data_IF_807018963502
#
_entry.id   IF_807018963502
#
_cell.length_a   1.000
_cell.length_b   1.000
_cell.length_c   1.000
_cell.angle_alpha   90.00
_cell.angle_beta   90.00
_cell.angle_gamma   90.00
#
_symmetry.space_group_name_H-M   'P 1'
#
loop_
_entity.id
_entity.type
_entity.pdbx_description
1 polymer ?
#
# COMPACT_ATOMS: atom_id res chain seq x y z
N UNK A 1 -23.59 -6.37 -9.70
CA UNK A 1 -22.53 -6.13 -8.81
C UNK A 1 -21.53 -5.83 -10.12
N UNK A 2 -20.91 -4.72 -9.59
CA UNK A 2 -19.52 -4.34 -10.31
C UNK A 2 -18.35 -5.10 -9.46
N UNK A 3 -17.65 -6.49 -10.39
CA UNK A 3 -16.74 -7.35 -9.98
C UNK A 3 -15.45 -6.46 -9.71
N UNK A 4 -14.74 -6.45 -8.78
CA UNK A 4 -13.41 -5.52 -8.50
C UNK A 4 -11.94 -6.31 -8.24
N UNK A 5 -11.14 -6.73 -9.45
CA UNK A 5 -9.67 -7.79 -8.90
C UNK A 5 -8.56 -6.61 -8.26
N UNK A 6 -8.51 -7.29 -7.51
CA UNK A 6 -7.43 -6.84 -6.54
C UNK A 6 -5.81 -6.78 -7.20
N UNK A 7 -5.52 -6.10 -8.44
CA UNK A 7 -4.18 -6.37 -8.44
C UNK A 7 -2.92 -5.95 -7.26
N UNK A 8 -2.80 -7.22 -6.42
CA UNK A 8 -1.86 -7.26 -5.73
C UNK A 8 -1.68 -8.74 -5.49
N UNK A 9 -0.10 -9.09 -4.82
CA UNK A 9 -0.23 -10.68 -4.39
C UNK A 9 -0.19 -10.48 -2.35
N UNK A 10 0.35 -9.44 -2.54
CA UNK A 10 0.72 -8.97 -0.84
C UNK A 10 -0.44 -9.66 0.17
N UNK A 11 -0.56 -10.16 1.35
CA UNK A 11 -1.62 -10.99 2.10
C UNK A 11 -2.60 -9.54 2.78
N UNK A 12 -1.45 -8.85 3.25
CA UNK A 12 -1.83 -7.88 4.24
C UNK A 12 -2.27 -6.82 3.60
N UNK A 13 -2.01 -6.82 2.25
CA UNK A 13 -3.11 -5.45 1.92
C UNK A 13 -4.33 -6.38 1.58
N UNK A 14 -4.35 -7.14 0.81
CA UNK A 14 -5.60 -7.65 0.36
C UNK A 14 -6.13 -7.67 1.53
N UNK A 15 -6.21 -8.29 2.85
CA UNK A 15 -6.81 -8.24 3.96
C UNK A 15 -7.48 -6.67 4.16
N UNK A 16 -6.33 -5.94 4.12
CA UNK A 16 -7.26 -4.32 4.48
C UNK A 16 -8.20 -3.60 3.42
N UNK A 17 -8.17 -4.21 2.08
CA UNK A 17 -8.58 -3.68 0.92
C UNK A 17 -10.83 -4.75 1.25
N UNK A 18 -10.16 -6.22 1.94
CA UNK A 18 -11.18 -6.96 2.12
C UNK A 18 -11.92 -6.25 2.89
N UNK A 19 -11.35 -5.75 4.04
CA UNK A 19 -12.01 -5.16 5.47
C UNK A 19 -12.39 -4.05 5.19
N UNK A 20 -12.22 -2.79 4.12
CA UNK A 20 -12.66 -1.70 3.58
C UNK A 20 -13.75 -1.91 2.51
N UNK A 21 -13.50 -2.34 1.56
CA UNK A 21 -14.53 -2.77 0.29
C UNK A 21 -15.55 -3.44 0.83
N UNK A 22 -15.95 -3.89 2.30
CA UNK A 22 -17.09 -4.40 2.13
C UNK A 22 -18.66 -3.92 0.98
N UNK A 23 -19.14 -5.35 0.61
CA UNK A 23 -20.52 -4.81 -0.40
C UNK A 23 -19.77 -5.02 -1.43
N UNK A 24 -18.75 -4.88 -2.56
CA UNK A 24 -18.12 -5.19 -3.55
C UNK A 24 -17.56 -6.83 -3.79
N UNK A 25 -17.49 -7.31 -4.93
CA UNK A 25 -17.26 -8.60 -5.30
C UNK A 25 -15.92 -8.44 -5.39
N UNK A 26 -14.59 -9.25 -4.52
CA UNK A 26 -13.90 -8.97 -4.74
C UNK A 26 -12.87 -10.38 -5.22
N UNK A 27 -12.42 -9.97 -6.38
CA UNK A 27 -11.45 -11.21 -7.00
C UNK A 27 -9.77 -10.75 -6.53
N UNK A 28 -9.41 -12.29 -6.78
CA UNK A 28 -8.09 -12.14 -6.38
C UNK A 28 -7.06 -12.08 -7.67
N UNK A 29 -5.68 -11.38 -8.05
CA UNK A 29 -4.92 -11.38 -8.70
C UNK A 29 -4.70 -12.81 -9.58
N UNK A 30 -4.44 -13.77 -8.72
CA UNK A 30 -3.75 -15.74 -9.27
C UNK A 30 -5.29 -15.83 -10.55
N UNK A 31 -6.60 -15.50 -10.71
CA UNK A 31 -7.30 -15.86 -11.21
C UNK A 31 -7.05 -14.97 -12.75
N UNK A 32 -6.80 -14.08 -13.05
CA UNK A 32 -6.61 -13.00 -13.81
C UNK A 32 -5.00 -12.69 -14.48
N UNK A 33 -4.02 -13.15 -13.74
CA UNK A 33 -3.02 -12.74 -13.99
C UNK A 33 -1.68 -13.69 -13.60
N UNK A 34 -0.77 -14.13 -14.26
CA UNK A 34 0.09 -15.23 -14.17
C UNK A 34 1.75 -14.36 -14.36
N UNK A 35 2.42 -14.16 -13.31
CA UNK A 35 3.91 -13.51 -13.14
C UNK A 35 3.59 -12.74 -12.43
N UNK A 36 4.85 -12.18 -12.10
CA UNK A 36 5.13 -10.43 -11.58
C UNK A 36 4.96 -9.78 -12.54
N UNK A 37 4.42 -8.51 -11.76
CA UNK A 37 4.23 -7.32 -12.88
C UNK A 37 5.50 -6.26 -12.31
N UNK A 38 6.01 -6.06 -13.02
CA UNK A 38 6.92 -5.30 -13.35
C UNK A 38 6.75 -3.53 -13.06
N UNK A 39 7.41 -3.40 -11.75
CA UNK A 39 7.31 -1.99 -11.51
C UNK A 39 8.09 -0.92 -11.74
N UNK A 40 7.97 -0.59 -12.86
CA UNK A 40 9.53 0.28 -13.07
C UNK A 40 8.94 1.76 -13.26
N UNK A 41 8.26 2.22 -12.82
CA UNK A 41 7.64 3.68 -12.45
C UNK A 41 8.46 4.44 -11.72
N UNK A 42 8.76 6.08 -11.81
CA UNK A 42 9.33 6.80 -10.76
C UNK A 42 8.61 7.39 -10.06
N UNK A 43 7.27 7.03 -9.75
CA UNK A 43 6.53 7.60 -8.66
C UNK A 43 5.48 6.08 -7.85
N UNK A 44 4.88 6.78 -7.01
CA UNK A 44 3.72 5.87 -6.62
C UNK A 44 2.74 5.41 -7.27
N UNK A 45 2.26 6.78 -8.12
CA UNK A 45 1.39 7.16 -9.16
C UNK A 45 1.71 6.10 -10.32
N UNK A 46 2.90 5.83 -10.97
CA UNK A 46 2.83 5.33 -12.07
C UNK A 46 3.08 3.93 -11.73
N UNK A 47 3.96 3.42 -10.52
CA UNK A 47 3.41 2.08 -10.45
C UNK A 47 2.48 1.41 -9.91
N UNK A 48 1.09 1.89 -9.26
CA UNK A 48 0.04 1.21 -9.03
C UNK A 48 -0.62 1.66 -10.56
N UNK A 49 -0.60 2.53 -11.38
CA UNK A 49 -0.90 2.72 -12.62
C UNK A 49 -0.70 1.49 -13.54
N UNK A 50 0.74 1.33 -13.88
CA UNK A 50 1.00 0.18 -14.43
C UNK A 50 0.84 -0.99 -13.96
N UNK A 51 1.09 -1.31 -12.61
CA UNK A 51 -0.21 -2.59 -12.02
C UNK A 51 -1.47 -2.82 -12.28
N UNK A 52 -2.04 -1.81 -12.46
CA UNK A 52 -3.54 -1.57 -12.67
C UNK A 52 -4.33 -2.22 -14.11
N UNK A 53 -3.03 -1.50 -14.95
CA UNK A 53 -3.30 -1.81 -16.68
C UNK A 53 -2.65 -3.02 -16.93
N UNK A 54 -1.58 -3.59 -16.24
CA UNK A 54 -1.32 -4.97 -16.83
C UNK A 54 -2.43 -5.81 -16.31
N UNK A 55 -3.04 -5.79 -15.33
CA UNK A 55 -4.20 -6.83 -15.22
C UNK A 55 -5.29 -6.70 -16.02
N UNK A 56 -5.52 -5.25 -16.08
CA UNK A 56 -6.54 -4.82 -17.53
C UNK A 56 -6.67 -5.44 -18.71
N UNK A 57 -5.15 -5.18 -19.07
CA UNK A 57 -5.11 -5.67 -20.36
C UNK A 57 -4.92 -6.81 -20.38
N UNK A 58 -4.88 -7.94 -19.63
CA UNK A 58 -4.97 -9.66 -19.86
C UNK A 58 -6.41 -10.30 -19.89
N UNK A 59 -7.26 -9.27 -19.75
CA UNK A 59 -8.95 -9.83 -19.79
C UNK A 59 -9.32 -9.30 -20.83
N UNK A 60 -10.28 -10.18 -21.65
CA UNK A 60 -11.04 -10.62 -22.66
C UNK A 60 -11.73 -9.19 -22.62
N UNK A 61 -12.35 -9.31 -23.86
CA UNK A 61 -13.31 -8.35 -23.74
C UNK A 61 -14.95 -7.83 -23.19
N UNK A 62 -15.11 -9.56 -23.25
CA UNK A 62 -16.26 -9.46 -22.19
C UNK A 62 -15.62 -8.88 -20.48
N UNK A 63 -14.56 -9.76 -19.80
CA UNK A 63 -14.19 -8.96 -18.62
C UNK A 63 -13.86 -7.75 -18.98
N UNK A 64 -13.82 -7.21 -19.61
CA UNK A 64 -13.37 -5.51 -19.35
C UNK A 64 -14.58 -4.93 -19.36
N UNK A 65 -15.63 -4.96 -19.64
CA UNK A 65 -16.74 -4.64 -19.72
C UNK A 65 -17.50 -5.34 -18.36
N UNK A 66 -17.15 -5.83 -17.40
CA UNK A 66 -17.74 -6.64 -16.55
C UNK A 66 -16.91 -6.01 -14.68
N UNK A 67 -15.37 -5.98 -15.15
CA UNK A 67 -14.56 -5.81 -13.83
C UNK A 67 -13.97 -4.45 -14.05
N UNK A 68 -13.30 -4.04 -12.56
CA UNK A 68 -12.77 -3.06 -12.47
C UNK A 68 -11.64 -3.71 -12.08
N UNK A 69 -10.58 -3.31 -12.18
CA UNK A 69 -9.34 -3.61 -11.76
C UNK A 69 -8.90 -2.14 -10.93
N UNK A 70 -8.25 -3.05 -9.81
CA UNK A 70 -7.86 -2.30 -8.06
C UNK A 70 -6.36 -2.16 -7.98
N UNK A 71 -5.63 -1.45 -8.18
CA UNK A 71 -3.97 -1.74 -7.77
C UNK A 71 -3.42 -0.89 -6.65
N UNK A 72 -2.53 -1.07 -5.85
CA UNK A 72 -1.88 -0.02 -4.85
C UNK A 72 -0.72 0.21 -5.08
N UNK A 73 0.17 1.55 -5.06
CA UNK A 73 1.63 1.34 -4.86
C UNK A 73 1.77 2.04 -3.05
N UNK A 74 2.02 1.82 -2.34
CA UNK A 74 2.16 2.16 -1.00
C UNK A 74 3.57 2.14 -0.41
N UNK A 75 4.08 2.72 0.67
CA UNK A 75 5.80 2.83 0.60
C UNK A 75 5.82 4.06 1.88
N UNK A 76 6.78 3.60 2.89
CA UNK A 76 7.35 4.57 3.73
C UNK A 76 8.21 5.57 3.45
N UNK A 77 8.40 6.90 3.45
CA UNK A 77 8.57 8.09 3.22
C UNK A 77 9.29 8.20 4.24
N UNK A 78 10.82 8.24 4.59
CA UNK A 78 11.87 8.77 6.14
C UNK A 78 12.45 10.11 5.69
N UNK A 79 11.91 11.03 6.39
CA UNK A 79 12.62 12.58 6.46
C UNK A 79 14.49 12.65 6.10
N UNK A 80 14.80 12.21 7.51
CA UNK A 80 16.50 11.81 7.79
C UNK A 80 16.71 11.20 6.90
N UNK A 81 16.05 10.31 5.86
CA UNK A 81 16.89 9.28 4.86
C UNK A 81 16.46 10.12 3.41
N UNK A 82 16.04 11.47 3.03
CA UNK A 82 15.77 11.93 2.05
C UNK A 82 14.43 11.21 1.26
N UNK A 83 13.55 10.95 1.79
CA UNK A 83 12.35 10.53 1.55
C UNK A 83 12.26 8.70 1.18
N UNK A 84 13.35 8.47 1.32
CA UNK A 84 13.95 6.83 1.41
C UNK A 84 13.04 6.15 2.77
N UNK A 85 12.75 5.06 2.47
CA UNK A 85 12.98 3.80 1.09
C UNK A 85 12.09 3.98 -0.22
N UNK A 86 10.52 4.87 0.12
CA UNK A 86 9.83 5.51 -0.57
C UNK A 86 9.34 4.60 -1.91
N UNK A 87 9.31 4.57 -3.20
CA UNK A 87 9.51 2.86 -3.84
C UNK A 87 9.74 1.99 -3.81
N UNK A 88 10.75 1.87 -3.03
CA UNK A 88 11.75 0.67 -2.76
C UNK A 88 10.83 0.09 -1.36
N UNK A 89 9.73 0.59 -0.80
CA UNK A 89 10.12 0.00 0.50
C UNK A 89 9.53 -1.43 0.87
N UNK A 90 9.04 -2.02 -0.71
CA UNK A 90 9.40 -3.65 -0.29
C UNK A 90 10.52 -4.03 -0.28
N UNK A 91 11.48 -3.33 -0.98
CA UNK A 91 12.80 -4.11 -1.04
C UNK A 91 14.01 -3.22 -1.00
N UNK A 92 14.13 -2.57 0.26
CA UNK A 92 15.36 -1.41 1.06
C UNK A 92 16.13 -2.00 1.43
N UNK A 93 16.07 -3.07 1.60
CA UNK A 93 17.25 -4.43 1.73
C UNK A 93 17.69 -5.03 0.95
N UNK A 94 17.29 -4.74 -0.33
CA UNK A 94 17.66 -5.62 -1.71
C UNK A 94 16.86 -6.67 -2.25
N UNK A 95 16.00 -7.05 -1.29
CA UNK A 95 14.89 -8.53 -0.78
C UNK A 95 13.75 -8.26 -0.61
N UNK A 96 13.02 -8.92 -0.87
CA UNK A 96 11.41 -8.80 -0.26
C UNK A 96 11.38 -9.30 1.03
N UNK A 97 11.62 -8.60 2.01
CA UNK A 97 11.79 -9.64 3.44
C UNK A 97 11.23 -8.00 4.06
N UNK A 98 10.17 -8.03 5.18
CA UNK A 98 10.05 -6.97 6.00
C UNK A 98 11.06 -6.84 7.22
N UNK A 99 11.51 -8.39 7.82
CA UNK A 99 12.64 -8.26 9.01
C UNK A 99 13.87 -7.17 8.37
N UNK A 100 14.58 -8.07 7.31
CA UNK A 100 15.41 -7.30 6.64
C UNK A 100 15.25 -5.53 6.48
N UNK A 101 13.90 -5.39 5.82
CA UNK A 101 13.64 -3.94 5.45
C UNK A 101 13.44 -3.59 6.57
N UNK A 102 13.39 -3.60 7.86
CA UNK A 102 13.32 -3.48 9.50
C UNK A 102 14.38 -2.52 9.62
N UNK A 103 15.40 -3.87 9.68
CA UNK A 103 16.55 -3.96 10.02
C UNK A 103 17.54 -2.90 9.53
N UNK A 104 17.37 -2.94 8.01
CA UNK A 104 18.18 -1.36 7.10
C UNK A 104 17.43 -0.16 7.68
N UNK A 105 16.50 -0.08 8.00
CA UNK A 105 15.89 0.94 8.69
C UNK A 105 16.44 1.73 9.50
N UNK A 106 16.69 0.44 10.86
CA UNK A 106 17.16 1.01 11.66
C UNK A 106 18.48 1.07 12.13
N UNK A 107 19.09 0.25 11.49
CA UNK A 107 20.63 0.78 11.17
C UNK A 107 21.16 1.87 10.64
N UNK A 108 19.86 2.42 9.47
CA UNK A 108 20.13 3.57 8.59
C UNK A 108 19.80 5.15 9.47
N UNK A 109 18.83 4.86 10.31
CA UNK A 109 19.29 6.04 11.56
C UNK A 109 19.89 5.82 12.57
N UNK A 110 20.01 4.68 13.02
CA UNK A 110 21.35 4.94 14.12
C UNK A 110 22.76 5.58 13.30
N UNK A 111 23.16 5.20 12.24
CA UNK A 111 23.78 5.60 11.70
C UNK A 111 24.01 7.09 11.28
N UNK A 112 23.06 7.87 11.17
CA UNK A 112 23.34 9.20 11.56
C UNK A 112 22.33 9.83 13.06
N UNK A 113 23.19 8.45 13.57
CA UNK A 113 23.18 8.84 15.34
C UNK A 113 21.14 9.65 15.77
N UNK A 114 20.25 8.50 15.10
CA UNK A 114 19.07 9.22 15.33
C UNK A 114 18.13 7.82 15.91
N UNK A 115 17.13 8.58 16.84
CA UNK A 115 16.41 7.26 17.27
C UNK A 115 15.36 7.79 16.93
N UNK A 116 14.86 8.76 16.29
CA UNK A 116 13.59 9.00 15.61
C UNK A 116 13.58 10.25 14.46
N UNK A 117 12.58 10.32 13.28
CA UNK A 117 12.93 10.72 12.39
C UNK A 117 11.19 10.82 12.12
N UNK A 118 11.24 12.16 11.53
CA UNK A 118 9.82 12.48 11.16
C UNK A 118 9.45 11.31 9.23
N UNK A 119 8.48 11.21 9.48
CA UNK A 119 7.90 9.93 7.98
C UNK A 119 7.05 9.89 7.90
N UNK A 120 6.37 9.31 6.37
CA UNK A 120 4.86 9.42 6.51
C UNK A 120 5.07 8.07 5.69
N UNK A 121 3.45 7.26 5.93
CA UNK A 121 3.20 5.90 4.66
C UNK A 121 2.36 7.05 4.18
N UNK A 122 2.40 6.38 2.17
CA UNK A 122 1.63 6.88 1.14
C UNK A 122 0.97 6.03 0.22
N UNK A 123 0.07 5.55 0.37
CA UNK A 123 -0.66 4.75 -0.65
C UNK A 123 -0.97 5.37 -1.64
N UNK A 124 -1.17 4.98 -2.89
CA UNK A 124 -1.89 5.27 -4.36
C UNK A 124 -2.52 4.55 -4.52
N UNK A 125 -3.82 4.61 -4.50
CA UNK A 125 -4.85 3.38 -5.19
C UNK A 125 -5.03 3.76 -6.54
N UNK A 126 -4.88 2.94 -7.62
CA UNK A 126 -5.17 3.28 -9.39
C UNK A 126 -6.22 2.49 -9.16
N UNK A 127 -7.36 3.04 -10.16
CA UNK A 127 -8.51 1.93 -11.10
C UNK A 127 -8.05 1.97 -12.05
N UNK A 128 -8.45 1.13 -12.76
CA UNK A 128 -8.81 0.63 -14.38
C UNK A 128 -9.81 -0.13 -14.79
N UNK A 129 -10.87 0.42 -15.66
CA UNK A 129 -12.09 -0.12 -16.01
C UNK A 129 -12.70 0.17 -17.33
N UNK A 130 -13.49 0.13 -17.55
CA UNK A 130 -13.76 0.06 -19.51
C UNK A 130 -14.08 1.60 -19.62
N UNK A 131 -14.32 2.58 -18.78
CA UNK A 131 -14.69 3.98 -19.23
C UNK A 131 -12.97 4.36 -18.88
N UNK A 132 -11.86 4.10 -18.37
CA UNK A 132 -10.92 4.62 -18.41
C UNK A 132 -10.31 4.67 -17.22
N UNK A 133 -9.23 5.60 -16.68
CA UNK A 133 -8.47 5.40 -15.33
C UNK A 133 -8.32 6.31 -14.58
N UNK A 134 -8.50 6.33 -12.81
CA UNK A 134 -7.95 7.21 -12.33
C UNK A 134 -7.09 6.57 -10.89
N UNK A 135 -7.07 7.48 -10.09
CA UNK A 135 -5.98 7.58 -8.64
C UNK A 135 -6.97 8.02 -7.55
N UNK A 136 -6.49 7.45 -6.56
CA UNK A 136 -6.93 8.39 -5.36
C UNK A 136 -5.39 8.07 -4.71
N UNK A 137 -5.23 8.81 -3.12
CA UNK A 137 -3.88 9.25 -2.62
C UNK A 137 -4.60 8.96 -1.07
N UNK A 138 -3.50 8.50 -0.09
CA UNK A 138 -3.49 8.85 1.36
C UNK A 138 -2.11 8.86 1.70
N UNK A 139 -2.39 9.60 2.98
CA UNK A 139 -1.38 9.85 3.73
C UNK A 139 -1.62 9.58 5.14
N UNK A 140 -0.30 8.99 6.35
CA UNK A 140 -0.60 9.15 7.34
C UNK A 140 0.96 9.52 7.58
N UNK A 141 0.78 10.88 8.27
CA UNK A 141 2.23 11.22 9.18
C UNK A 141 2.55 10.55 10.57
N UNK A 142 3.75 10.70 10.60
CA UNK A 142 3.92 10.24 11.98
C UNK A 142 5.90 10.15 11.99
N UNK A 143 6.21 9.25 12.98
CA UNK A 143 7.82 9.56 13.16
C UNK A 143 7.77 7.76 12.71
N UNK A 144 9.80 7.44 12.42
CA UNK A 144 10.21 6.29 12.63
C UNK A 144 10.79 6.08 14.32
N UNK A 145 10.87 5.47 14.50
CA UNK A 145 11.81 5.33 15.37
C UNK A 145 12.71 3.86 15.32
N UNK A 146 14.38 3.67 16.21
CA UNK A 146 14.81 3.06 16.18
C UNK A 146 14.70 0.97 17.19
N UNK A 147 13.58 1.35 17.37
CA UNK A 147 13.78 0.05 18.18
C UNK A 147 12.26 -0.68 17.81
N UNK A 148 12.15 -1.94 17.50
CA UNK A 148 10.72 -2.29 17.30
C UNK A 148 9.90 -2.80 18.02
N UNK A 149 8.16 -2.07 18.23
CA UNK A 149 7.43 -2.05 19.35
C UNK A 149 6.21 -3.00 18.52
N UNK A 150 5.58 -3.87 19.09
CA UNK A 150 4.74 -4.50 18.89
C UNK A 150 4.09 -5.29 17.67
N UNK A 151 3.74 -6.07 17.36
CA UNK A 151 3.66 -7.47 16.39
C UNK A 151 2.45 -7.83 15.67
N UNK A 152 1.69 -6.44 15.90
CA UNK A 152 0.36 -6.39 14.54
C UNK A 152 1.01 -5.85 13.35
N UNK A 153 0.48 -6.30 12.70
CA UNK A 153 0.58 -5.27 11.13
C UNK A 153 1.50 -6.10 10.06
N UNK A 154 2.23 -5.34 9.31
CA UNK A 154 3.50 -5.74 8.52
C UNK A 154 4.47 -4.30 8.12
N UNK A 155 5.53 -5.45 7.16
CA UNK A 155 6.57 -4.00 6.92
C UNK A 155 6.97 -2.93 7.66
N UNK A 156 6.78 -2.02 7.92
CA UNK A 156 7.65 -0.77 9.08
C UNK A 156 6.45 -0.67 10.30
N UNK A 157 5.48 -1.01 10.06
CA UNK A 157 4.30 -1.03 11.34
C UNK A 157 5.22 -0.78 12.33
N UNK A 158 5.58 -1.52 13.15
CA UNK A 158 6.06 -1.78 14.18
C UNK A 158 7.53 -0.71 14.57
N UNK A 159 8.00 -0.04 13.43
CA UNK A 159 8.88 0.91 13.69
C UNK A 159 8.30 2.63 13.38
N UNK A 160 6.70 2.32 13.40
CA UNK A 160 5.80 3.69 12.81
C UNK A 160 4.99 4.25 13.75
N UNK A 161 5.03 5.17 14.16
CA UNK A 161 4.75 6.17 15.63
C UNK A 161 3.50 6.90 14.56
N UNK A 162 2.05 7.18 14.44
CA UNK A 162 1.71 8.23 14.01
C UNK A 162 1.28 9.34 14.85
N UNK A 163 1.63 10.42 13.88
CA UNK A 163 1.65 11.83 14.65
C UNK A 163 0.65 11.75 15.75
N UNK A 164 -0.43 11.17 15.58
CA UNK A 164 -1.96 11.72 17.15
C UNK A 164 -1.49 10.59 17.85
N UNK A 165 -0.75 9.60 17.85
CA UNK A 165 -0.76 8.25 19.01
C UNK A 165 0.83 8.40 19.42
N UNK A 166 1.08 7.75 20.51
CA UNK A 166 1.92 7.42 21.04
C UNK A 166 2.34 5.85 21.23
N UNK A 167 1.87 5.22 20.69
CA UNK A 167 2.16 3.67 20.38
C UNK A 167 2.58 3.64 18.23
N UNK A 168 2.85 2.19 18.49
CA UNK A 168 3.51 1.75 16.61
C UNK A 168 2.16 1.46 15.96
N UNK A 169 1.92 1.29 15.15
CA UNK A 169 1.07 0.95 14.21
C UNK A 169 0.85 -0.71 14.65
N UNK A 170 2.01 -1.36 14.78
CA UNK A 170 1.73 -2.85 15.24
C UNK A 170 1.22 -2.61 16.85
N UNK A 171 1.55 -1.48 17.62
CA UNK A 171 0.84 -1.93 19.25
C UNK A 171 -0.62 -1.42 19.01
N UNK A 172 -1.14 -1.43 17.67
CA UNK A 172 -2.44 -0.44 17.35
C UNK A 172 -3.62 -2.00 16.97
N UNK A 173 -4.59 -2.15 17.67
CA UNK A 173 -5.79 -3.03 17.31
C UNK A 173 -5.81 -2.79 15.27
N UNK A 174 -5.86 -4.55 14.78
CA UNK A 174 -5.89 -4.38 13.28
C UNK A 174 -7.30 -3.10 12.90
N UNK A 175 -8.07 -3.10 13.73
CA UNK A 175 -9.80 -2.41 13.23
C UNK A 175 -8.93 -0.62 12.95
N UNK A 176 -8.25 -0.33 14.70
CA UNK A 176 -7.48 1.52 14.58
C UNK A 176 -6.88 1.81 13.63
N UNK A 177 -5.86 0.71 13.12
CA UNK A 177 -5.07 0.55 12.11
C UNK A 177 -5.81 0.88 10.79
N UNK A 178 -7.01 0.19 10.52
CA UNK A 178 -7.68 -0.01 9.33
C UNK A 178 -8.58 1.47 9.27
N UNK A 179 -8.79 2.44 10.55
CA UNK A 179 -9.39 3.89 10.31
C UNK A 179 -8.37 4.50 9.84
N UNK A 180 -7.14 5.22 10.32
CA UNK A 180 -6.26 5.97 10.33
C UNK A 180 -5.44 5.69 8.94
N UNK A 181 -5.27 4.34 8.47
CA UNK A 181 -3.73 4.36 7.90
C UNK A 181 -3.99 4.72 6.46
N UNK A 182 -2.76 5.25 5.78
CA UNK A 182 -2.90 5.90 4.28
C UNK A 182 -3.98 4.86 3.60
N UNK A 183 -3.71 4.14 3.82
CA UNK A 183 -4.65 2.81 2.60
C UNK A 183 -6.06 3.41 2.71
N UNK A 184 -6.16 2.93 4.52
CA UNK A 184 -7.91 3.22 4.80
C UNK A 184 -7.97 4.42 3.99
N UNK A 185 -7.47 5.71 4.02
CA UNK A 185 -7.86 7.16 3.70
C UNK A 185 -7.97 7.08 2.30
N UNK A 186 -6.99 6.35 1.21
CA UNK A 186 -6.96 6.27 -0.23
C UNK A 186 -8.35 5.86 -0.79
N UNK A 187 -8.65 4.48 0.10
CA UNK A 187 -9.56 3.68 -0.76
C UNK A 187 -11.04 4.27 -0.19
N UNK A 188 -11.30 4.77 1.04
CA UNK A 188 -12.04 6.03 1.72
C UNK A 188 -12.46 6.55 0.10
N UNK A 189 -11.73 7.41 -0.34
CA UNK A 189 -11.55 7.94 -1.45
C UNK A 189 -12.12 7.41 -2.48
N UNK A 190 -11.36 6.23 -3.24
CA UNK A 190 -11.67 5.21 -4.37
C UNK A 190 -13.16 4.95 -3.83
N UNK A 191 -13.68 4.57 -2.55
CA UNK A 191 -15.00 3.92 -2.58
C UNK A 191 -16.20 5.03 -3.32
N UNK A 192 -16.02 5.99 -3.05
CA UNK A 192 -16.51 7.03 -3.49
C UNK A 192 -16.66 6.91 -4.98
N UNK A 193 -15.98 7.01 -5.91
CA UNK A 193 -15.91 6.76 -7.14
C UNK A 193 -16.21 5.52 -7.83
N UNK A 194 -16.24 4.46 -6.86
CA UNK A 194 -16.50 2.97 -7.45
C UNK A 194 -18.25 2.99 -6.99
N UNK A 195 -18.68 3.69 -6.42
CA UNK A 195 -20.18 3.83 -5.95
C UNK A 195 -21.08 4.91 -7.53
N UNK A 196 -20.00 5.33 -8.49
CA UNK A 196 -20.48 6.03 -9.38
C UNK A 196 -20.55 5.12 -10.64
N UNK A 197 -19.81 3.84 -10.28
CA UNK A 197 -20.27 2.71 -11.74
C UNK A 197 -21.53 1.86 -11.54
#
# INVERSE_FOLDING_TARGET
MKRIIIASSNEGKINEFKALLKGFELFSLAEFYKGEIEENGSSFRENALIKARAVYENLNEKQRKEFIVLSDDSGLCVEALNGRPGIFSARFSGQKSDEANRKKLIFELNSLNLNKSKAYFKCVIALRSFYGECFTNGVLRGFVIDKELGENGFGYDSLFIPRTYDKTLAQLSPELKNNISHRAKALKLMKRILKLF
#
